data_IF_704146050452
#
_entry.id   IF_704146050452
#
_cell.length_a   1.000
_cell.length_b   1.000
_cell.length_c   1.000
_cell.angle_alpha   90.00
_cell.angle_beta   90.00
_cell.angle_gamma   90.00
#
_symmetry.space_group_name_H-M   'P 1'
#
loop_
_entity.id
_entity.type
_entity.pdbx_description
1 polymer ?
#
# COMPACT_ATOMS: atom_id res chain seq x y z
N UNK A 1 16.76 6.99 30.51
CA UNK A 1 15.76 7.69 29.98
C UNK A 1 14.72 7.26 29.68
N UNK A 2 13.43 7.60 30.82
CA UNK A 2 12.19 7.23 30.61
C UNK A 2 11.44 7.80 29.76
N UNK A 3 10.86 6.75 28.49
CA UNK A 3 10.02 6.91 27.74
C UNK A 3 8.84 7.37 27.91
N UNK A 4 8.44 8.53 28.10
CA UNK A 4 6.75 8.75 28.37
C UNK A 4 6.07 8.23 27.45
N UNK A 5 5.83 7.45 27.02
CA UNK A 5 4.53 6.72 26.27
C UNK A 5 2.94 8.35 26.45
N UNK A 6 2.63 8.48 25.37
CA UNK A 6 1.48 9.09 25.18
C UNK A 6 0.18 8.00 25.65
N UNK A 7 -0.07 8.58 27.01
CA UNK A 7 -1.31 7.58 27.96
C UNK A 7 -2.62 7.55 27.37
N UNK A 8 -2.93 8.67 26.43
CA UNK A 8 -4.30 8.52 25.40
C UNK A 8 -4.26 7.49 24.30
N UNK A 9 -3.41 7.08 24.10
CA UNK A 9 -3.27 6.10 22.68
C UNK A 9 -3.28 4.62 22.83
N UNK A 10 -4.26 4.54 22.47
CA UNK A 10 -4.79 2.50 22.96
C UNK A 10 -3.54 1.84 22.17
N UNK A 11 -2.87 1.01 22.54
CA UNK A 11 -2.29 0.00 21.78
C UNK A 11 -2.95 -0.59 21.58
N UNK A 12 -2.95 -1.25 20.75
CA UNK A 12 -3.85 -2.04 19.67
C UNK A 12 -2.67 -2.91 18.50
N UNK A 13 -2.94 -4.19 18.50
CA UNK A 13 -2.21 -5.50 17.37
C UNK A 13 -2.10 -4.81 16.15
N UNK A 14 -1.61 -5.41 15.82
CA UNK A 14 -1.66 -5.33 13.85
C UNK A 14 -3.17 -5.76 13.08
N UNK A 15 -3.29 -7.38 14.03
CA UNK A 15 -4.73 -7.33 13.71
C UNK A 15 -5.71 -6.57 14.04
N UNK A 16 -5.82 -6.34 15.34
CA UNK A 16 -6.84 -5.03 15.22
C UNK A 16 -6.54 -3.69 14.76
N UNK A 17 -5.73 -3.51 14.53
CA UNK A 17 -5.02 -2.15 13.55
C UNK A 17 -5.91 -2.77 12.11
N UNK A 18 -5.69 -3.74 11.42
CA UNK A 18 -6.08 -4.12 9.98
C UNK A 18 -7.84 -4.35 10.07
N UNK A 19 -8.32 -4.80 11.20
CA UNK A 19 -10.05 -4.90 11.28
C UNK A 19 -10.67 -3.68 10.93
N UNK A 20 -9.95 -2.35 11.95
CA UNK A 20 -10.35 -1.33 11.99
C UNK A 20 -10.35 -0.42 10.93
N UNK A 21 -9.62 -0.87 10.07
CA UNK A 21 -8.85 -0.24 8.63
C UNK A 21 -10.16 -0.76 7.64
N UNK A 22 -10.23 -1.94 7.93
CA UNK A 22 -10.77 -2.72 6.92
C UNK A 22 -12.33 -2.94 7.03
N UNK A 23 -12.67 -2.33 8.49
CA UNK A 23 -14.05 -2.16 8.67
C UNK A 23 -14.85 -0.87 8.00
N UNK A 24 -15.04 -0.57 7.25
CA UNK A 24 -15.98 -0.06 6.42
C UNK A 24 -16.54 -0.57 5.20
N UNK A 25 -17.45 -0.91 5.34
CA UNK A 25 -18.44 -2.10 3.62
C UNK A 25 -18.31 -0.91 2.54
N UNK A 26 -19.08 0.51 2.83
CA UNK A 26 -19.84 1.27 1.69
C UNK A 26 -19.16 2.88 1.77
N UNK A 27 -17.75 3.22 1.03
CA UNK A 27 -17.46 4.30 1.19
C UNK A 27 -17.96 4.97 -0.50
N UNK A 28 -19.63 5.17 0.20
CA UNK A 28 -20.60 5.95 -1.10
C UNK A 28 -19.48 7.12 -1.25
N UNK A 29 -19.39 7.83 -2.45
CA UNK A 29 -18.52 8.96 -3.40
C UNK A 29 -19.14 10.04 -2.55
N UNK A 30 -19.75 10.07 -1.31
CA UNK A 30 -19.91 11.16 -0.12
C UNK A 30 -19.41 10.89 1.26
N UNK A 31 -18.67 9.69 0.97
CA UNK A 31 -19.07 9.34 2.91
C UNK A 31 -17.61 9.88 3.27
N UNK A 32 -17.64 10.15 4.55
CA UNK A 32 -16.54 11.03 5.12
C UNK A 32 -15.40 9.98 5.80
N UNK A 33 -13.96 10.41 4.73
CA UNK A 33 -13.08 9.94 4.81
C UNK A 33 -12.48 9.34 6.32
N UNK A 34 -12.58 7.87 6.97
CA UNK A 34 -12.56 7.61 7.96
C UNK A 34 -10.89 7.62 8.30
N UNK A 35 -10.28 8.39 8.33
CA UNK A 35 -9.32 8.87 9.10
C UNK A 35 -8.44 8.32 10.31
N UNK A 36 -7.18 7.19 10.43
CA UNK A 36 -7.11 6.80 11.63
C UNK A 36 -5.58 6.62 11.26
N UNK A 37 -4.99 7.49 12.88
CA UNK A 37 -3.55 8.02 12.63
C UNK A 37 -2.85 6.74 13.86
N UNK A 38 -2.29 5.52 12.80
CA UNK A 38 -1.25 4.39 13.57
C UNK A 38 0.19 5.47 13.88
N UNK A 39 0.77 5.05 14.89
CA UNK A 39 2.04 5.18 15.21
C UNK A 39 2.61 3.84 15.66
N UNK A 40 4.29 3.30 15.32
CA UNK A 40 4.89 2.30 15.75
C UNK A 40 4.19 1.64 15.12
N UNK A 41 3.61 1.10 13.57
CA UNK A 41 3.37 0.40 12.92
C UNK A 41 4.78 0.54 11.32
N UNK A 42 5.68 -0.05 11.90
CA UNK A 42 7.35 0.19 10.61
C UNK A 42 7.55 -1.16 10.37
N UNK A 43 8.20 -0.61 9.42
CA UNK A 43 8.31 -2.08 9.08
C UNK A 43 7.61 -3.45 8.65
N UNK A 44 8.41 -4.72 9.20
CA UNK A 44 7.43 -5.42 9.15
C UNK A 44 6.39 -5.82 9.78
N UNK A 45 6.42 -4.80 10.55
CA UNK A 45 4.33 -4.70 11.60
C UNK A 45 3.66 -4.01 10.44
N UNK A 46 4.11 -2.88 9.69
CA UNK A 46 3.01 -2.46 8.41
C UNK A 46 3.08 -3.63 7.21
N UNK A 47 3.96 -4.36 7.14
CA UNK A 47 3.66 -5.15 6.32
C UNK A 47 2.51 -6.23 6.57
N UNK A 48 2.44 -6.99 8.23
CA UNK A 48 1.42 -7.63 8.64
C UNK A 48 0.08 -7.19 8.17
N UNK A 49 0.41 -5.91 8.50
CA UNK A 49 -1.28 -5.45 8.01
C UNK A 49 -1.52 -5.05 7.06
N UNK A 50 -0.83 -4.69 5.93
CA UNK A 50 -0.65 -4.69 4.28
C UNK A 50 -1.33 -5.98 4.33
N UNK A 51 -1.14 -7.53 4.96
CA UNK A 51 -1.22 -8.59 4.62
C UNK A 51 -2.62 -9.22 5.23
N UNK A 52 -3.24 -8.51 6.08
CA UNK A 52 -4.46 -9.01 6.91
C UNK A 52 -5.41 -8.18 6.12
N UNK A 53 -4.81 -6.84 5.92
CA UNK A 53 -6.00 -6.04 4.85
C UNK A 53 -6.70 -6.39 3.44
N UNK A 54 -5.67 -6.90 3.03
CA UNK A 54 -5.50 -7.88 1.61
C UNK A 54 -7.11 -8.82 1.43
N UNK A 55 -7.02 -9.37 2.80
CA UNK A 55 -8.04 -10.14 2.70
C UNK A 55 -8.92 -9.78 3.50
N UNK A 56 -9.60 -8.52 3.54
CA UNK A 56 -10.22 -7.97 4.44
C UNK A 56 -11.10 -6.80 2.90
N UNK A 57 -10.32 -6.77 1.69
CA UNK A 57 -10.86 -5.81 1.25
C UNK A 57 -10.39 -6.36 0.12
N UNK A 58 -11.75 -6.21 -1.04
CA UNK A 58 -11.86 -7.06 -2.23
C UNK A 58 -11.66 -6.39 -3.23
N UNK A 59 -10.25 -5.18 -2.75
CA UNK A 59 -9.80 -3.72 -3.83
C UNK A 59 -8.15 -3.59 -3.14
N UNK A 60 -7.82 -3.32 -4.62
CA UNK A 60 -6.36 -2.74 -4.53
C UNK A 60 -5.99 -1.96 -3.12
N UNK A 61 -4.67 -2.23 -2.77
CA UNK A 61 -4.23 -0.79 -1.82
C UNK A 61 -3.26 -0.25 -2.08
N UNK A 62 -3.36 0.97 -1.77
CA UNK A 62 -2.43 2.25 -2.29
C UNK A 62 -1.53 2.46 -0.76
N UNK A 63 0.01 2.21 -1.01
CA UNK A 63 0.51 2.55 0.91
C UNK A 63 1.53 4.04 -0.16
N UNK A 64 1.31 5.05 0.58
CA UNK A 64 1.88 6.20 -0.21
C UNK A 64 3.25 6.74 1.16
N UNK A 65 4.52 6.50 0.93
CA UNK A 65 5.62 6.66 1.72
C UNK A 65 6.17 8.20 1.35
N UNK A 66 6.65 8.98 2.62
CA UNK A 66 7.52 10.34 2.59
C UNK A 66 8.61 10.03 1.80
N UNK A 67 9.13 8.85 1.43
CA UNK A 67 10.44 9.16 0.66
C UNK A 67 10.83 7.73 -0.31
N UNK A 68 11.40 7.63 -1.38
CA UNK A 68 11.46 6.49 -2.01
C UNK A 68 12.60 5.65 -1.38
N UNK A 69 13.43 6.17 -0.85
CA UNK A 69 13.89 4.77 0.72
C UNK A 69 12.89 4.16 0.95
N UNK A 70 11.95 5.00 1.83
CA UNK A 70 11.10 4.38 2.48
C UNK A 70 10.25 3.69 1.33
N UNK A 71 10.07 3.79 0.70
CA UNK A 71 9.07 3.13 -0.59
C UNK A 71 9.43 1.41 -0.92
N UNK A 72 11.27 1.40 -1.13
CA UNK A 72 11.57 0.81 -1.62
C UNK A 72 11.51 -0.26 -0.35
N UNK A 73 12.21 0.15 0.94
CA UNK A 73 11.73 -0.93 2.02
C UNK A 73 10.88 -1.50 2.34
N UNK A 74 9.83 -0.57 2.69
CA UNK A 74 8.56 -0.83 2.59
C UNK A 74 7.74 -1.78 2.05
N UNK A 75 7.97 -1.61 0.67
CA UNK A 75 7.82 -2.65 -0.57
C UNK A 75 8.92 -3.84 -0.44
N UNK A 76 9.98 -3.95 -0.33
CA UNK A 76 10.87 -5.17 0.37
C UNK A 76 10.17 -5.89 1.37
N UNK A 77 9.67 -5.19 2.65
CA UNK A 77 9.00 -5.85 3.70
C UNK A 77 7.45 -6.58 3.22
N UNK A 78 6.70 -5.44 2.64
CA UNK A 78 5.88 -5.94 1.85
C UNK A 78 6.01 -7.33 0.92
N UNK A 79 6.94 -7.58 0.09
CA UNK A 79 7.10 -8.48 -0.85
C UNK A 79 7.35 -9.56 -0.13
N UNK A 80 8.06 -9.49 1.07
CA UNK A 80 8.23 -10.71 2.03
C UNK A 80 6.91 -11.39 2.42
N UNK A 81 5.76 -10.84 2.68
CA UNK A 81 4.79 -11.28 3.60
C UNK A 81 3.81 -11.53 2.56
N UNK A 82 3.64 -10.98 1.24
CA UNK A 82 2.72 -11.03 0.01
C UNK A 82 3.61 -11.22 -1.55
N UNK A 83 5.11 -12.17 -1.43
CA UNK A 83 5.00 -12.58 -2.88
C UNK A 83 4.66 -11.19 -3.66
N UNK A 84 4.50 -11.62 -5.21
CA UNK A 84 4.69 -10.32 -6.04
C UNK A 84 3.41 -9.94 -6.37
N UNK A 85 2.19 -9.79 -5.10
CA UNK A 85 1.63 -9.38 -4.54
C UNK A 85 1.60 -7.76 -3.81
N UNK A 86 3.19 -7.45 -3.97
CA UNK A 86 3.36 -6.53 -3.99
C UNK A 86 4.53 -5.44 -5.14
N UNK A 87 3.57 -4.26 -4.97
CA UNK A 87 3.89 -3.47 -6.45
C UNK A 87 4.96 -2.14 -5.84
N UNK A 88 5.82 -1.92 -6.48
CA UNK A 88 6.82 -0.17 -6.15
C UNK A 88 6.40 0.04 -7.44
N UNK A 89 5.38 1.53 -6.86
CA UNK A 89 5.42 2.34 -8.28
C UNK A 89 7.10 3.66 -7.69
N UNK A 90 8.16 3.53 -8.42
CA UNK A 90 9.45 4.03 -8.17
C UNK A 90 9.44 5.69 -8.80
N UNK A 91 9.63 6.48 -8.16
CA UNK A 91 10.03 7.95 -8.71
C UNK A 91 10.94 7.97 -9.23
N UNK A 92 10.84 8.75 -10.57
CA UNK A 92 12.35 8.97 -11.46
C UNK A 92 13.03 9.38 -11.20
N UNK A 93 14.40 8.40 -11.38
CA UNK A 93 15.70 9.22 -10.24
C UNK A 93 16.16 10.71 -10.26
N UNK A 94 15.57 11.42 -10.96
CA UNK A 94 15.75 12.51 -11.83
C UNK A 94 14.98 13.61 -11.19
N UNK A 95 15.87 14.78 -11.14
CA UNK A 95 15.15 15.95 -10.40
C UNK A 95 13.99 16.16 -11.74
N UNK A 96 12.99 17.39 -10.99
CA UNK A 96 12.14 17.68 -12.10
C UNK A 96 12.74 19.18 -12.86
N UNK A 97 13.18 18.68 -14.20
CA UNK A 97 13.99 19.87 -14.72
C UNK A 97 15.19 19.00 -15.54
N UNK A 98 16.06 17.67 -14.83
CA UNK A 98 17.05 17.34 -15.23
C UNK A 98 16.74 16.54 -16.97
N UNK A 99 17.56 17.55 -18.02
CA UNK A 99 17.74 17.63 -18.95
C UNK A 99 18.98 16.16 -19.46
N UNK A 100 18.21 14.93 -18.46
CA UNK A 100 18.89 13.84 -18.75
C UNK A 100 17.91 12.52 -18.96
N UNK A 101 18.54 11.57 -19.64
CA UNK A 101 17.27 10.37 -19.70
C UNK A 101 17.32 9.77 -18.45
N UNK A 102 16.06 9.27 -18.15
CA UNK A 102 15.68 8.15 -17.09
C UNK A 102 16.61 6.93 -17.35
N UNK A 103 16.88 6.19 -16.31
CA UNK A 103 17.24 4.95 -16.42
C UNK A 103 16.06 3.88 -17.14
N UNK A 104 17.00 3.43 -17.96
CA UNK A 104 16.01 2.27 -18.65
C UNK A 104 14.91 1.69 -17.92
N UNK A 105 15.80 0.45 -16.81
CA UNK A 105 15.47 0.02 -15.75
C UNK A 105 14.39 0.48 -15.31
N UNK A 106 14.73 1.76 -14.30
CA UNK A 106 13.26 2.27 -14.02
C UNK A 106 12.58 2.35 -14.68
N UNK A 107 12.57 3.14 -15.53
CA UNK A 107 11.61 2.87 -16.69
C UNK A 107 11.12 1.66 -17.09
N UNK A 108 11.19 0.89 -17.53
CA UNK A 108 10.60 -0.67 -17.57
C UNK A 108 9.71 -1.13 -16.39
N UNK A 109 10.04 -0.91 -15.25
CA UNK A 109 9.64 -1.47 -13.82
C UNK A 109 8.11 -0.61 -13.40
N UNK A 110 8.57 1.11 -13.70
CA UNK A 110 7.14 1.75 -14.22
C UNK A 110 6.18 1.72 -15.10
N UNK A 111 6.30 1.47 -16.05
CA UNK A 111 5.52 0.87 -17.23
C UNK A 111 5.16 -0.50 -16.76
N UNK A 112 5.67 -1.43 -16.25
CA UNK A 112 5.19 -2.85 -16.27
C UNK A 112 4.09 -2.36 -14.67
N UNK A 113 4.34 -1.31 -13.68
CA UNK A 113 3.36 -1.18 -12.55
C UNK A 113 1.99 -0.87 -13.33
N UNK A 114 2.67 0.43 -14.06
CA UNK A 114 1.10 1.10 -15.05
C UNK A 114 0.25 -0.32 -15.55
N UNK A 115 1.08 -1.17 -16.55
CA UNK A 115 0.32 -1.81 -17.17
C UNK A 115 -0.95 -2.76 -15.96
N UNK A 116 -0.15 -2.86 -15.38
CA UNK A 116 -0.41 -4.04 -13.99
C UNK A 116 -1.76 -3.21 -13.05
N UNK A 117 -1.66 -2.26 -12.82
CA UNK A 117 -2.85 -1.28 -12.73
C UNK A 117 -3.64 -1.04 -13.10
N UNK A 118 -3.58 -0.65 -15.01
CA UNK A 118 -4.56 -0.70 -15.82
C UNK A 118 -5.46 -2.07 -16.15
N UNK A 119 -4.97 -3.30 -15.67
CA UNK A 119 -5.57 -4.74 -15.91
C UNK A 119 -6.36 -4.63 -14.48
N UNK A 120 -5.94 -4.33 -13.28
CA UNK A 120 -6.50 -4.07 -11.69
C UNK A 120 -7.98 -3.44 -12.19
N UNK A 121 -7.65 -1.71 -12.87
CA UNK A 121 -8.96 -1.31 -12.79
C UNK A 121 -9.82 -2.06 -14.25
N UNK A 122 -9.14 -2.74 -15.07
CA UNK A 122 -10.25 -3.29 -15.90
C UNK A 122 -10.80 -4.29 -15.30
N UNK A 123 -10.24 -5.35 -14.91
CA UNK A 123 -11.11 -6.31 -13.71
C UNK A 123 -12.21 -5.90 -13.04
N UNK A 124 -11.48 -5.15 -12.09
CA UNK A 124 -12.17 -3.94 -10.95
C UNK A 124 -13.79 -3.45 -11.43
N UNK A 125 -13.70 -3.52 -13.15
CA UNK A 125 -15.02 -2.68 -13.61
C UNK A 125 -15.87 -4.05 -14.71
N UNK A 126 -15.46 -5.52 -14.33
CA UNK A 126 -15.70 -6.44 -15.14
C UNK A 126 -16.63 -7.45 -14.43
N UNK A 127 -15.82 -7.53 -13.25
CA UNK A 127 -16.32 -8.75 -12.58
C UNK A 127 -17.54 -8.09 -10.92
N UNK A 128 -18.64 -8.80 -11.51
CA UNK A 128 -19.57 -8.76 -10.67
C UNK A 128 -19.56 -10.95 -10.05
N UNK A 129 -18.96 -11.40 -10.97
CA UNK A 129 -18.82 -12.72 -10.87
C UNK A 129 -17.20 -13.56 -11.23
N UNK A 130 -16.95 -13.28 -10.53
CA UNK A 130 -15.11 -14.63 -10.76
C UNK A 130 -14.39 -14.24 -9.55
N UNK A 131 -13.97 -15.25 -8.68
CA UNK A 131 -13.03 -15.24 -8.01
C UNK A 131 -11.73 -14.65 -8.22
N UNK A 132 -11.95 -13.61 -7.52
CA UNK A 132 -10.38 -12.39 -7.35
C UNK A 132 -10.04 -12.93 -6.83
N UNK A 133 -8.37 -12.67 -7.84
CA UNK A 133 -7.44 -13.01 -7.19
C UNK A 133 -7.05 -11.60 -6.21
N UNK A 134 -6.27 -12.38 -4.91
CA UNK A 134 -6.53 -11.57 -3.85
C UNK A 134 -5.50 -10.53 -3.83
N UNK A 135 -6.17 -9.42 -3.34
CA UNK A 135 -5.74 -7.63 -3.49
C UNK A 135 -4.16 -7.65 -3.18
N UNK A 136 -3.95 -6.68 -4.34
CA UNK A 136 -2.88 -6.20 -4.63
C UNK A 136 -2.58 -5.29 -3.93
N UNK A 137 -0.86 -4.55 -3.79
CA UNK A 137 -0.81 -3.82 -2.56
C UNK A 137 0.13 -3.23 -3.67
N UNK A 138 -0.39 -1.93 -3.42
CA UNK A 138 0.60 -0.85 -4.51
C UNK A 138 2.08 -0.10 -3.43
N UNK A 139 2.77 0.20 -3.60
CA UNK A 139 3.55 1.02 -2.45
C UNK A 139 4.49 2.40 -3.62
N UNK A 140 4.40 3.56 -3.29
CA UNK A 140 4.38 4.72 -4.27
C UNK A 140 5.55 5.38 -2.83
#
# INVERSE_FOLDING_TARGET
MRLSLPTDRQVVTTEQLAARLGADPQLDADAQCHRLAATGARGGALALVLHQLRHQLDRPLVVITESTERGRLTCADARFVLGDGALLFGQGDQSPYADTIPDRRTTHERLATLFRLAELRRDGRTETTKTADPGQVIVI
#
